data_IF_450105365796
#
_entry.id   IF_450105365796
#
_cell.length_a   1.000
_cell.length_b   1.000
_cell.length_c   1.000
_cell.angle_alpha   90.00
_cell.angle_beta   90.00
_cell.angle_gamma   90.00
#
_symmetry.space_group_name_H-M   'P 1'
#
loop_
_entity.id
_entity.type
_entity.pdbx_description
1 polymer ?
#
# COMPACT_ATOMS: atom_id res chain seq x y z
N UNK A 1 2.07 -35.48 68.14
CA UNK A 1 2.26 -34.96 66.51
C UNK A 1 1.45 -35.47 65.55
N UNK A 2 0.47 -34.53 65.09
CA UNK A 2 -0.79 -34.78 63.70
C UNK A 2 -0.10 -34.60 62.82
N UNK A 3 0.79 -36.00 61.92
CA UNK A 3 1.29 -35.55 60.62
C UNK A 3 -0.03 -36.47 59.99
N UNK A 4 -0.25 -35.22 59.03
CA UNK A 4 -1.44 -35.32 58.12
C UNK A 4 -0.28 -36.43 56.90
N UNK A 5 -1.41 -37.77 56.77
CA UNK A 5 -1.18 -38.47 55.99
C UNK A 5 -1.65 -38.89 55.43
N UNK A 6 -1.59 -39.22 54.11
CA UNK A 6 -2.45 -40.09 52.71
C UNK A 6 -2.39 -41.40 52.79
N UNK A 7 -3.24 -42.23 53.13
CA UNK A 7 -3.38 -43.49 53.42
C UNK A 7 -4.28 -44.24 52.70
N UNK A 8 -3.77 -45.11 51.76
CA UNK A 8 -4.62 -45.93 49.88
C UNK A 8 -4.59 -47.39 50.77
N UNK A 9 -5.42 -47.87 51.17
CA UNK A 9 -5.92 -49.09 51.41
C UNK A 9 -6.58 -50.26 50.40
N UNK A 10 -5.37 -51.00 50.08
CA UNK A 10 -5.56 -51.99 48.95
C UNK A 10 -6.31 -53.49 49.78
N UNK A 11 -7.46 -54.35 49.07
CA UNK A 11 -7.56 -55.27 50.12
C UNK A 11 -7.18 -56.78 48.84
N UNK A 12 -6.05 -57.67 50.15
CA UNK A 12 -5.61 -58.88 49.31
C UNK A 12 -6.64 -59.35 49.40
N UNK A 13 -7.40 -60.15 48.52
CA UNK A 13 -8.25 -61.11 48.28
C UNK A 13 -7.88 -62.86 47.66
N UNK A 14 -8.41 -63.87 48.35
CA UNK A 14 -7.98 -65.17 47.44
C UNK A 14 -9.33 -66.07 48.02
N UNK A 15 -9.86 -66.50 46.87
CA UNK A 15 -10.94 -67.13 46.69
C UNK A 15 -12.23 -66.29 47.32
N UNK A 16 -12.88 -65.11 46.94
CA UNK A 16 -13.83 -64.35 47.29
C UNK A 16 -13.62 -64.16 48.85
N UNK A 17 -12.78 -64.13 49.42
CA UNK A 17 -12.10 -63.91 51.02
C UNK A 17 -11.20 -62.92 51.07
N UNK A 18 -11.65 -61.68 51.42
CA UNK A 18 -10.50 -60.32 52.09
C UNK A 18 -9.53 -61.04 53.16
N UNK A 19 -8.38 -61.33 52.73
CA UNK A 19 -7.33 -62.39 53.76
C UNK A 19 -6.16 -60.72 55.00
N UNK A 20 -6.59 -59.54 54.31
CA UNK A 20 -5.94 -58.72 54.86
C UNK A 20 -5.77 -57.57 53.62
N UNK A 21 -4.98 -56.68 54.41
CA UNK A 21 -5.20 -55.20 53.53
C UNK A 21 -3.73 -54.91 53.23
N UNK A 22 -3.37 -54.38 52.24
CA UNK A 22 -2.08 -53.67 51.76
C UNK A 22 -2.16 -51.94 52.52
N UNK A 23 -1.53 -51.35 53.11
CA UNK A 23 -1.76 -49.88 53.94
C UNK A 23 -0.52 -49.18 52.96
N UNK A 24 -0.56 -47.98 52.10
CA UNK A 24 0.71 -47.30 51.64
C UNK A 24 0.34 -46.12 52.72
N UNK A 25 1.20 -45.49 53.42
CA UNK A 25 1.00 -44.16 53.51
C UNK A 25 1.99 -43.21 52.84
N UNK A 26 1.74 -41.72 52.46
CA UNK A 26 2.37 -40.98 52.05
C UNK A 26 2.51 -39.46 52.97
N UNK A 27 3.43 -39.05 53.53
CA UNK A 27 3.50 -37.72 54.10
C UNK A 27 2.69 -36.03 53.14
N UNK A 28 2.02 -36.10 53.47
CA UNK A 28 1.48 -34.81 52.89
C UNK A 28 1.71 -33.80 53.04
N UNK A 29 2.87 -34.03 54.06
CA UNK A 29 3.71 -32.47 53.37
C UNK A 29 5.13 -32.87 52.17
N UNK A 30 5.46 -34.25 51.62
CA UNK A 30 6.28 -34.66 50.00
C UNK A 30 5.08 -33.96 48.94
N UNK A 31 3.70 -34.68 49.41
CA UNK A 31 3.12 -34.04 48.33
C UNK A 31 2.65 -32.43 48.07
N UNK A 32 3.15 -31.34 49.59
CA UNK A 32 3.12 -30.23 49.22
C UNK A 32 4.01 -29.99 48.65
N UNK A 33 5.35 -29.81 48.85
CA UNK A 33 6.49 -29.99 48.86
C UNK A 33 6.94 -29.81 46.92
N UNK A 34 6.65 -31.32 46.78
CA UNK A 34 6.80 -31.65 45.00
C UNK A 34 5.36 -30.37 44.17
N UNK A 35 4.50 -30.27 44.88
CA UNK A 35 3.03 -29.24 44.42
C UNK A 35 3.62 -27.56 43.91
N UNK A 36 4.71 -27.22 45.37
CA UNK A 36 5.10 -25.82 45.27
C UNK A 36 6.21 -25.60 44.17
N UNK A 37 7.30 -26.79 44.32
CA UNK A 37 8.68 -26.98 43.63
C UNK A 37 7.57 -26.74 41.84
N UNK A 38 6.63 -27.43 41.45
CA UNK A 38 5.50 -27.49 39.99
C UNK A 38 5.00 -25.93 40.15
N UNK A 39 4.68 -25.37 40.84
CA UNK A 39 4.20 -24.48 40.88
C UNK A 39 4.80 -23.22 40.46
N UNK A 40 6.48 -22.96 41.22
CA UNK A 40 7.29 -22.35 41.60
C UNK A 40 7.79 -22.60 39.76
N UNK A 41 8.09 -23.40 39.26
CA UNK A 41 8.35 -23.96 37.75
C UNK A 41 7.64 -23.04 37.24
N UNK A 42 5.93 -22.93 37.46
CA UNK A 42 4.88 -22.71 36.53
C UNK A 42 5.39 -21.19 36.38
N UNK A 43 5.29 -20.26 37.88
CA UNK A 43 5.58 -18.94 37.28
C UNK A 43 6.57 -18.55 36.56
N UNK A 44 7.57 -19.33 36.78
CA UNK A 44 8.96 -18.54 36.13
C UNK A 44 8.70 -18.86 34.46
N UNK A 45 8.40 -20.24 34.30
CA UNK A 45 7.55 -20.19 32.47
C UNK A 45 6.70 -19.23 32.61
N UNK A 46 5.64 -19.03 32.88
CA UNK A 46 4.78 -18.34 32.47
C UNK A 46 5.07 -16.69 32.34
N UNK A 47 6.61 -16.29 32.96
CA UNK A 47 6.94 -14.61 33.23
C UNK A 47 8.10 -14.68 31.96
N UNK A 48 8.54 -16.13 31.25
CA UNK A 48 9.39 -15.75 30.53
C UNK A 48 8.55 -15.82 29.21
N UNK A 49 7.51 -16.85 29.15
CA UNK A 49 6.39 -16.46 28.37
C UNK A 49 5.55 -15.33 27.92
N UNK A 50 5.44 -14.78 28.72
CA UNK A 50 4.78 -13.28 28.73
C UNK A 50 6.50 -11.90 28.57
N UNK A 51 7.10 -12.64 28.67
CA UNK A 51 8.52 -11.50 28.14
C UNK A 51 9.03 -11.45 26.90
N UNK A 52 8.99 -12.91 26.44
CA UNK A 52 9.19 -13.36 24.96
C UNK A 52 7.92 -12.47 24.00
N UNK A 53 6.97 -12.70 24.46
CA UNK A 53 5.50 -12.27 23.54
C UNK A 53 5.86 -10.88 23.75
N UNK A 54 5.86 -10.34 24.95
CA UNK A 54 6.64 -8.51 24.64
C UNK A 54 7.55 -8.17 23.69
N UNK A 55 8.25 -8.83 23.63
CA UNK A 55 9.68 -8.32 22.78
C UNK A 55 8.94 -8.73 21.02
N UNK A 56 8.49 -10.23 20.86
CA UNK A 56 7.83 -10.09 19.65
C UNK A 56 6.69 -9.20 19.43
N UNK A 57 6.00 -8.69 20.52
CA UNK A 57 4.81 -7.34 19.99
C UNK A 57 5.70 -5.96 19.71
N UNK A 58 6.63 -6.05 20.39
CA UNK A 58 7.56 -4.47 19.95
C UNK A 58 8.58 -4.92 19.01
N UNK A 59 9.22 -5.91 18.17
CA UNK A 59 9.58 -6.57 17.00
C UNK A 59 8.16 -6.26 15.59
N UNK A 60 7.37 -7.14 16.05
CA UNK A 60 5.99 -6.79 15.35
C UNK A 60 5.40 -5.06 14.85
N UNK A 61 5.62 -4.32 15.89
CA UNK A 61 5.18 -3.15 15.71
C UNK A 61 5.92 -2.25 14.69
N UNK A 62 7.77 -2.54 14.92
CA UNK A 62 8.74 -1.43 14.41
C UNK A 62 8.62 -2.48 12.91
N UNK A 63 8.78 -3.50 12.59
CA UNK A 63 9.46 -3.90 11.31
C UNK A 63 8.46 -4.31 10.71
N UNK A 64 7.46 -4.62 11.13
CA UNK A 64 5.90 -5.13 10.35
C UNK A 64 4.87 -3.73 10.33
N UNK A 65 4.27 -3.27 11.54
CA UNK A 65 3.27 -2.57 11.46
C UNK A 65 3.14 -1.06 10.85
N UNK A 66 4.24 -0.31 11.45
CA UNK A 66 4.46 0.75 11.19
C UNK A 66 5.18 0.75 9.53
N UNK A 67 5.88 0.35 8.44
CA UNK A 67 6.07 0.22 7.43
C UNK A 67 4.85 0.02 6.62
N UNK A 68 3.89 -0.90 7.27
CA UNK A 68 2.58 -0.81 6.20
C UNK A 68 1.79 0.50 6.81
N UNK A 69 1.84 0.56 7.68
CA UNK A 69 1.54 2.06 7.99
C UNK A 69 1.27 3.08 6.74
N UNK A 70 2.60 3.41 6.73
CA UNK A 70 3.62 4.21 5.77
C UNK A 70 3.12 3.84 4.51
N UNK A 71 3.07 3.16 3.84
CA UNK A 71 2.47 2.36 2.42
C UNK A 71 0.78 2.58 2.26
N UNK A 72 0.12 2.61 3.70
CA UNK A 72 -1.51 2.59 3.57
C UNK A 72 -1.57 4.12 3.31
N UNK A 73 -0.63 5.08 3.69
CA UNK A 73 -1.08 6.58 3.88
C UNK A 73 0.01 6.99 2.68
N UNK A 74 0.58 6.54 1.70
CA UNK A 74 1.17 6.72 0.60
C UNK A 74 -0.02 6.63 -0.14
N UNK A 75 -0.44 5.45 0.32
CA UNK A 75 -1.79 5.05 -1.25
C UNK A 75 -3.04 5.54 -1.17
N UNK A 76 -2.99 6.38 0.12
CA UNK A 76 -4.47 7.64 0.15
C UNK A 76 -3.63 8.45 -0.03
N UNK A 77 -2.20 9.28 -0.60
CA UNK A 77 -2.11 10.28 -1.28
C UNK A 77 -1.73 10.68 -2.57
N UNK A 78 -1.79 9.39 -2.93
CA UNK A 78 -1.73 9.13 -4.59
C UNK A 78 -3.01 8.62 -4.70
N UNK A 79 -4.10 7.86 -4.06
CA UNK A 79 -5.63 8.29 -4.40
C UNK A 79 -6.02 9.16 -4.64
N UNK A 80 -5.50 10.50 -3.52
CA UNK A 80 -6.23 11.68 -3.48
C UNK A 80 -5.69 12.63 -4.73
N UNK A 81 -4.63 11.84 -6.00
CA UNK A 81 -3.70 13.16 -6.74
C UNK A 81 -2.74 13.44 -6.44
N UNK A 82 -2.07 13.10 -5.49
CA UNK A 82 -0.83 13.71 -5.04
C UNK A 82 0.31 12.70 -5.33
N UNK A 83 0.20 12.16 -6.26
CA UNK A 83 1.42 11.63 -7.09
C UNK A 83 3.22 11.89 -6.64
N UNK A 84 3.15 13.23 -6.10
CA UNK A 84 4.40 13.09 -5.69
C UNK A 84 5.12 13.09 -4.75
N UNK A 85 3.75 12.61 -3.35
CA UNK A 85 4.18 11.98 -2.34
C UNK A 85 5.47 10.84 -2.26
N UNK A 86 6.18 10.87 -1.06
CA UNK A 86 7.45 10.43 -1.11
C UNK A 86 7.26 9.43 -0.04
N UNK A 87 7.01 7.99 -0.59
CA UNK A 87 7.25 6.79 0.56
C UNK A 87 8.36 6.86 0.97
N UNK A 88 9.03 7.17 1.77
CA UNK A 88 10.01 6.09 2.31
C UNK A 88 9.74 5.34 3.35
N UNK A 89 10.08 4.10 3.02
CA UNK A 89 10.42 2.84 4.11
C UNK A 89 11.68 2.03 3.50
N UNK A 90 12.32 1.98 4.67
CA UNK A 90 13.38 1.51 4.85
C UNK A 90 13.41 0.05 5.74
N UNK A 91 13.09 -1.12 4.92
CA UNK A 91 13.42 -2.68 4.78
C UNK A 91 14.14 -2.71 3.38
N UNK A 92 14.72 -4.17 3.55
CA UNK A 92 15.25 -4.85 2.71
C UNK A 92 14.48 -6.25 2.32
N UNK A 93 13.51 -6.10 2.85
CA UNK A 93 12.66 -6.96 2.75
C UNK A 93 11.20 -7.27 1.83
N UNK A 94 10.50 -8.10 1.65
CA UNK A 94 8.93 -8.01 0.42
C UNK A 94 8.35 -6.94 0.35
N UNK A 95 8.41 -6.01 2.49
CA UNK A 95 8.10 -4.59 2.44
C UNK A 95 8.54 -3.83 2.16
N UNK A 96 9.69 -3.45 1.86
CA UNK A 96 10.19 -2.94 0.74
C UNK A 96 10.23 -2.89 -0.41
N UNK A 97 10.26 -4.03 -0.54
CA UNK A 97 9.72 -4.42 -2.37
C UNK A 97 8.81 -3.88 -2.63
N UNK A 98 7.16 -3.64 -2.01
CA UNK A 98 6.35 -3.79 -1.86
C UNK A 98 6.24 -1.67 -1.41
N UNK A 99 6.99 -1.14 -1.27
CA UNK A 99 7.03 0.20 -1.22
C UNK A 99 7.52 0.67 -2.73
N UNK A 100 8.81 0.12 -2.85
CA UNK A 100 9.47 0.58 -4.49
C UNK A 100 8.52 0.07 -5.56
N UNK A 101 7.75 -0.50 -5.58
CA UNK A 101 6.96 -1.11 -6.43
C UNK A 101 5.81 0.03 -6.69
N UNK A 102 5.45 0.36 -5.28
CA UNK A 102 4.19 1.49 -5.54
C UNK A 102 4.66 2.73 -5.69
N UNK A 103 6.08 3.28 -5.18
CA UNK A 103 6.42 4.33 -5.51
C UNK A 103 7.10 4.56 -6.94
N UNK A 104 7.88 3.46 -7.69
CA UNK A 104 7.59 3.24 -9.15
C UNK A 104 6.40 3.55 -9.90
N UNK A 105 4.97 3.20 -9.92
CA UNK A 105 3.41 3.07 -10.15
C UNK A 105 3.19 4.66 -10.03
N UNK A 106 3.85 5.26 -8.86
CA UNK A 106 3.04 6.64 -8.15
C UNK A 106 3.98 7.76 -9.65
N UNK A 107 5.34 7.21 -9.74
CA UNK A 107 6.07 8.11 -10.67
C UNK A 107 5.64 7.85 -11.92
N UNK A 108 5.37 6.68 -12.50
CA UNK A 108 5.14 6.35 -14.04
C UNK A 108 3.93 6.90 -14.32
N UNK A 109 2.95 7.22 -13.51
CA UNK A 109 1.30 7.90 -13.44
C UNK A 109 1.76 9.80 -13.46
N UNK A 110 2.75 10.20 -12.78
CA UNK A 110 2.88 11.29 -12.79
C UNK A 110 3.67 11.72 -14.32
N UNK A 111 4.36 10.99 -14.64
CA UNK A 111 5.02 11.53 -15.79
C UNK A 111 4.16 11.21 -17.10
N UNK A 112 3.21 10.10 -17.25
CA UNK A 112 2.12 10.14 -18.09
C UNK A 112 1.04 11.16 -17.83
N UNK A 113 0.67 11.94 -17.00
CA UNK A 113 0.06 13.16 -16.57
C UNK A 113 0.61 14.58 -16.63
N UNK A 114 2.08 14.52 -16.77
CA UNK A 114 2.72 15.78 -16.88
C UNK A 114 3.60 15.68 -18.56
N UNK A 115 3.34 14.27 -19.36
CA UNK A 115 3.14 14.26 -20.57
C UNK A 115 2.02 14.36 -21.12
N UNK A 116 0.72 14.61 -20.69
CA UNK A 116 -0.86 14.67 -21.38
C UNK A 116 -1.11 16.05 -21.50
N UNK A 117 -0.64 16.49 -20.13
CA UNK A 117 -0.48 18.28 -19.80
C UNK A 117 0.31 18.91 -21.11
N UNK A 118 1.59 18.78 -21.28
CA UNK A 118 2.26 18.97 -21.93
C UNK A 118 1.94 19.03 -23.72
N UNK A 119 1.38 17.98 -23.84
CA UNK A 119 0.99 17.34 -25.24
C UNK A 119 -0.80 18.42 -25.23
N UNK A 120 -1.49 18.67 -24.43
CA UNK A 120 -2.65 19.46 -24.29
C UNK A 120 -2.20 20.99 -24.40
N UNK A 121 -1.23 21.60 -23.90
CA UNK A 121 -0.83 22.73 -23.88
C UNK A 121 0.03 22.96 -25.52
N UNK A 122 0.94 21.98 -26.12
CA UNK A 122 1.52 22.17 -27.25
C UNK A 122 0.05 21.99 -28.62
N UNK A 123 -0.74 21.07 -28.61
CA UNK A 123 -1.76 20.97 -29.12
C UNK A 123 -2.47 22.24 -29.35
N UNK A 124 -2.98 23.18 -28.40
CA UNK A 124 -3.42 24.27 -27.81
C UNK A 124 -2.84 25.47 -28.72
N UNK A 125 -1.59 25.19 -28.76
CA UNK A 125 -0.33 26.40 -28.87
C UNK A 125 -0.84 26.08 -30.77
N UNK A 126 -0.75 25.15 -31.12
CA UNK A 126 -0.69 25.18 -32.65
C UNK A 126 -1.72 24.83 -33.21
N UNK A 127 -2.88 24.79 -32.76
CA UNK A 127 -4.20 25.36 -33.31
C UNK A 127 -4.61 26.73 -33.09
N UNK A 128 -3.92 27.40 -32.07
CA UNK A 128 -4.28 28.80 -32.00
C UNK A 128 -3.77 29.90 -32.57
N UNK A 129 -2.11 29.70 -32.90
CA UNK A 129 -1.47 30.27 -34.35
C UNK A 129 -2.10 30.47 -35.97
N UNK A 130 -2.85 29.70 -36.33
CA UNK A 130 -3.28 29.62 -37.56
C UNK A 130 -4.95 30.14 -37.50
N UNK A 131 -5.41 29.71 -36.16
CA UNK A 131 -6.91 30.64 -35.94
C UNK A 131 -6.65 31.86 -36.10
N UNK A 132 -5.66 32.29 -35.51
CA UNK A 132 -5.44 33.87 -35.21
C UNK A 132 -5.39 34.51 -36.17
N UNK A 133 -4.67 33.62 -37.30
CA UNK A 133 -3.93 34.22 -38.48
C UNK A 133 -5.40 34.05 -39.46
N UNK A 134 -6.05 33.02 -39.06
CA UNK A 134 -6.92 33.21 -40.33
C UNK A 134 -8.43 34.49 -39.83
N UNK A 135 -8.08 34.48 -38.66
CA UNK A 135 -9.32 35.89 -38.30
C UNK A 135 -9.04 37.11 -38.49
N UNK A 136 -7.36 37.05 -38.01
CA UNK A 136 -7.11 38.62 -38.25
C UNK A 136 -7.16 38.53 -40.21
N UNK A 137 -6.81 37.82 -40.80
CA UNK A 137 -7.37 38.17 -42.17
C UNK A 137 -8.37 38.33 -42.52
N UNK A 138 -9.31 37.64 -42.10
CA UNK A 138 -11.02 37.90 -42.36
C UNK A 138 -11.02 39.05 -41.92
N UNK A 139 -11.42 39.41 -40.29
CA UNK A 139 -11.58 40.73 -39.68
C UNK A 139 -10.62 42.23 -40.99
N UNK A 140 -9.31 41.94 -41.11
CA UNK A 140 -8.80 42.43 -42.01
C UNK A 140 -9.16 43.25 -43.61
N UNK A 141 -10.06 42.32 -44.05
CA UNK A 141 -10.64 42.18 -45.52
C UNK A 141 -12.28 42.49 -45.31
N UNK A 142 -13.13 42.39 -43.90
CA UNK A 142 -14.09 42.98 -43.83
C UNK A 142 -14.09 44.96 -43.39
N UNK A 143 -13.24 45.10 -42.66
CA UNK A 143 -13.11 46.42 -42.39
C UNK A 143 -11.93 47.47 -43.72
N UNK A 144 -12.12 46.43 -44.54
CA UNK A 144 -11.03 47.37 -45.59
C UNK A 144 -10.04 48.10 -45.34
N UNK A 145 -9.29 47.23 -44.13
CA UNK A 145 -7.60 47.56 -43.87
C UNK A 145 -6.86 47.00 -45.58
N UNK A 146 -7.74 45.68 -45.83
CA UNK A 146 -7.46 45.01 -46.66
C UNK A 146 -7.97 45.02 -47.74
N UNK A 147 -7.47 46.15 -49.25
CA UNK A 147 -8.11 46.50 -50.04
C UNK A 147 -8.51 45.38 -50.87
N UNK A 148 -9.56 45.33 -51.98
CA UNK A 148 -10.26 43.90 -52.50
C UNK A 148 -9.54 43.77 -53.37
N UNK A 149 -8.46 44.53 -54.13
CA UNK A 149 -7.64 43.66 -55.59
C UNK A 149 -6.47 42.80 -54.45
N UNK A 150 -6.66 42.72 -53.11
CA UNK A 150 -5.55 41.74 -52.57
C UNK A 150 -6.12 40.58 -51.78
N UNK A 151 -7.70 40.78 -52.05
CA UNK A 151 -8.30 39.37 -51.54
C UNK A 151 -8.09 38.02 -51.51
N UNK A 152 -7.82 37.65 -53.28
CA UNK A 152 -7.24 36.74 -53.69
C UNK A 152 -6.12 36.16 -53.02
N UNK A 153 -4.96 37.10 -52.54
CA UNK A 153 -4.00 36.37 -52.14
C UNK A 153 -4.44 36.13 -50.90
N UNK A 154 -5.08 37.11 -49.86
CA UNK A 154 -5.20 36.59 -48.40
C UNK A 154 -6.36 35.74 -48.31
N UNK A 155 -7.00 35.24 -49.45
CA UNK A 155 -7.87 34.09 -48.97
C UNK A 155 -6.82 32.98 -49.60
N UNK A 156 -5.92 33.04 -50.28
CA UNK A 156 -5.20 32.00 -50.14
C UNK A 156 -4.30 31.67 -48.97
N UNK A 157 -3.95 32.53 -48.85
CA UNK A 157 -2.99 32.43 -47.07
C UNK A 157 -3.94 31.94 -46.08
N UNK A 158 -5.40 32.47 -45.91
CA UNK A 158 -6.40 31.29 -44.97
C UNK A 158 -7.02 30.21 -45.53
N UNK A 159 -7.15 29.83 -46.82
CA UNK A 159 -7.25 28.59 -47.20
C UNK A 159 -5.57 27.94 -46.92
N UNK A 160 -4.48 27.93 -47.19
CA UNK A 160 -3.44 27.05 -46.56
C UNK A 160 -3.42 27.01 -45.04
N UNK A 161 -3.61 28.07 -44.26
CA UNK A 161 -4.04 27.64 -42.71
C UNK A 161 -5.05 26.41 -42.61
N UNK A 162 -6.01 26.62 -43.41
CA UNK A 162 -7.04 25.88 -42.83
C UNK A 162 -6.53 24.20 -43.33
N UNK A 163 -6.18 24.30 -44.09
CA UNK A 163 -5.29 22.43 -44.77
C UNK A 163 -4.54 22.55 -43.47
N UNK A 164 -3.58 23.30 -43.38
CA UNK A 164 -2.70 22.96 -42.08
C UNK A 164 -3.64 22.81 -40.64
N UNK A 165 -4.57 22.81 -40.62
CA UNK A 165 -5.56 22.63 -39.63
C UNK A 165 -5.88 21.28 -39.48
N UNK A 166 -6.55 21.03 -41.08
CA UNK A 166 -6.98 19.63 -41.40
C UNK A 166 -5.96 18.62 -41.14
N UNK A 167 -4.64 19.19 -41.53
CA UNK A 167 -3.71 17.96 -41.30
C UNK A 167 -3.42 17.71 -39.96
N UNK A 168 -3.22 18.79 -38.99
CA UNK A 168 -3.24 18.56 -38.04
C UNK A 168 -4.00 17.80 -37.46
N UNK A 169 -5.04 17.72 -37.35
CA UNK A 169 -6.37 17.22 -36.58
C UNK A 169 -6.73 15.57 -37.15
N UNK A 170 -6.11 15.59 -38.59
CA UNK A 170 -6.06 14.09 -39.05
C UNK A 170 -5.08 13.41 -37.89
N UNK A 171 -4.02 14.01 -38.13
CA UNK A 171 -2.95 13.63 -37.11
C UNK A 171 -3.17 13.12 -35.79
N UNK A 172 -4.15 14.30 -35.07
CA UNK A 172 -4.21 13.60 -33.95
C UNK A 172 -5.47 12.26 -33.70
N UNK A 173 -6.02 12.25 -35.03
CA UNK A 173 -6.84 11.25 -35.10
C UNK A 173 -6.27 9.97 -34.73
N UNK A 174 -5.65 10.08 -35.46
CA UNK A 174 -4.16 8.68 -36.03
C UNK A 174 -3.78 7.94 -34.60
N UNK A 175 -3.33 9.41 -33.84
CA UNK A 175 -2.62 8.93 -33.19
C UNK A 175 -3.02 8.44 -32.04
N UNK A 176 -4.82 8.95 -31.73
CA UNK A 176 -5.54 8.71 -30.45
C UNK A 176 -6.37 7.18 -31.13
N UNK A 177 -6.11 6.34 -32.80
CA UNK A 177 -6.77 5.39 -32.61
C UNK A 177 -5.53 4.18 -32.90
N UNK A 178 -4.16 4.49 -32.43
CA UNK A 178 -3.06 3.69 -32.11
C UNK A 178 -2.36 3.36 -30.59
N UNK A 179 -3.41 3.81 -30.00
CA UNK A 179 -3.48 3.84 -28.23
C UNK A 179 -5.13 2.94 -28.00
#
# INVERSE_FOLDING_TARGET
FDREQLSVFAPISTNYKVQGYVVIHTAMSDIRASSEDILSISYIVMVIIFLLSFIILLFFTEFVYSPLKKITAATEQYASGNMHYELSVDSDDEIGYLAAALSYMASEIAKNEDGQKKFIANVSHDFRSPLTSIKGYLDAMLDGTIPPEMHEKYIGIVRNETERLTKLTNSLLTLNNLN
#
